data_IF_985467060003
#
_entry.id   IF_985467060003
#
_cell.length_a   1.000
_cell.length_b   1.000
_cell.length_c   1.000
_cell.angle_alpha   90.00
_cell.angle_beta   90.00
_cell.angle_gamma   90.00
#
_symmetry.space_group_name_H-M   'P 1'
#
loop_
_entity.id
_entity.type
_entity.pdbx_description
1 polymer ?
#
# COMPACT_ATOMS: atom_id res chain seq x y z
N UNK A 1 -12.91 -48.51 -39.34
CA UNK A 1 -12.73 -47.95 -38.35
C UNK A 1 -11.96 -46.63 -38.56
N UNK A 2 -12.51 -45.19 -38.23
CA UNK A 2 -11.57 -44.35 -38.93
C UNK A 2 -11.89 -43.25 -37.35
N UNK A 3 -10.76 -43.27 -36.85
CA UNK A 3 -9.96 -42.68 -35.46
C UNK A 3 -9.69 -41.38 -35.63
N UNK A 4 -10.84 -40.28 -35.37
CA UNK A 4 -10.59 -38.76 -35.19
C UNK A 4 -10.02 -38.40 -34.41
N UNK A 5 -8.83 -37.79 -34.75
CA UNK A 5 -7.64 -36.89 -33.58
C UNK A 5 -8.40 -35.91 -33.43
N UNK A 6 -8.99 -35.13 -32.15
CA UNK A 6 -9.45 -34.14 -31.62
C UNK A 6 -7.91 -33.88 -31.19
N UNK A 7 -7.72 -32.43 -32.44
CA UNK A 7 -6.63 -31.64 -31.91
C UNK A 7 -6.72 -30.20 -30.53
N UNK A 8 -6.72 -30.16 -29.16
CA UNK A 8 -6.66 -29.34 -28.23
C UNK A 8 -6.19 -28.13 -28.44
N UNK A 9 -6.40 -27.47 -29.26
CA UNK A 9 -5.77 -25.98 -28.95
C UNK A 9 -5.32 -25.23 -27.38
N UNK A 10 -4.30 -25.64 -27.18
CA UNK A 10 -4.12 -24.75 -25.82
C UNK A 10 -3.95 -23.20 -26.34
N UNK A 11 -4.81 -22.03 -25.84
CA UNK A 11 -5.20 -20.66 -25.54
C UNK A 11 -3.88 -20.83 -24.44
N UNK A 12 -2.66 -19.99 -24.67
CA UNK A 12 -2.04 -19.81 -23.22
C UNK A 12 -2.23 -18.26 -23.62
N UNK A 13 -3.19 -17.92 -22.78
CA UNK A 13 -3.64 -16.87 -21.95
C UNK A 13 -2.33 -15.91 -21.26
N UNK A 14 -1.76 -14.90 -22.19
CA UNK A 14 -0.57 -13.68 -21.61
C UNK A 14 -1.25 -12.71 -20.59
N UNK A 15 -1.30 -12.98 -19.64
CA UNK A 15 -1.72 -12.01 -18.43
C UNK A 15 -0.39 -10.95 -18.79
N UNK A 16 -0.71 -10.43 -19.43
CA UNK A 16 0.13 -8.36 -19.35
C UNK A 16 -0.09 -7.90 -18.43
N UNK A 17 0.87 -7.74 -17.62
CA UNK A 17 1.31 -7.28 -16.62
C UNK A 17 0.67 -5.63 -16.85
N UNK A 18 -0.34 -4.92 -16.44
CA UNK A 18 -0.71 -3.55 -16.45
C UNK A 18 0.14 -2.70 -16.12
N UNK A 19 1.12 -2.14 -16.35
CA UNK A 19 2.49 -1.11 -15.62
C UNK A 19 1.25 -0.35 -14.99
N UNK A 20 1.28 0.46 -14.15
CA UNK A 20 0.22 1.48 -13.69
C UNK A 20 0.86 2.43 -14.55
N UNK A 21 -0.20 3.59 -14.69
CA UNK A 21 1.17 4.84 -15.36
C UNK A 21 2.05 5.36 -14.21
N UNK A 22 2.90 6.55 -15.06
CA UNK A 22 3.38 7.32 -13.91
C UNK A 22 2.78 8.23 -13.71
N UNK A 23 2.84 8.56 -12.52
CA UNK A 23 1.98 9.92 -11.56
C UNK A 23 2.64 10.86 -12.18
N UNK A 24 1.79 12.26 -12.09
CA UNK A 24 1.76 13.37 -12.77
C UNK A 24 1.28 14.22 -12.36
N UNK A 25 1.98 15.42 -12.27
CA UNK A 25 1.31 17.12 -12.44
C UNK A 25 0.40 17.08 -12.48
N UNK A 26 -1.09 17.22 -11.69
CA UNK A 26 -2.74 17.51 -12.42
C UNK A 26 -3.26 16.38 -11.83
N UNK A 27 -2.97 15.36 -11.89
CA UNK A 27 -3.49 13.65 -11.64
C UNK A 27 -4.36 13.60 -10.27
N UNK A 28 -5.82 13.53 -10.45
CA UNK A 28 -6.35 13.22 -9.52
C UNK A 28 -6.37 11.53 -9.28
N UNK A 29 -5.88 11.43 -8.03
CA UNK A 29 -5.67 10.18 -7.33
C UNK A 29 -6.67 9.74 -6.12
N UNK A 30 -6.34 8.77 -5.83
CA UNK A 30 -6.81 8.15 -4.30
C UNK A 30 -6.24 7.86 -3.53
N UNK A 31 -5.63 7.79 -1.82
CA UNK A 31 -5.08 6.93 -1.39
C UNK A 31 -5.53 5.27 -1.62
N UNK A 32 -4.37 4.32 -1.34
CA UNK A 32 -4.88 3.23 -1.58
C UNK A 32 -4.74 2.79 -0.45
N UNK A 33 -4.20 3.40 1.04
CA UNK A 33 -3.99 3.20 2.08
C UNK A 33 -4.07 4.40 2.80
N UNK A 34 -4.31 3.85 4.61
CA UNK A 34 -3.91 4.95 5.37
C UNK A 34 -2.29 5.21 5.24
N UNK A 35 -1.97 6.83 5.38
CA UNK A 35 -1.16 7.65 5.23
C UNK A 35 -0.81 8.43 6.70
N UNK A 36 0.20 8.23 7.18
CA UNK A 36 0.95 8.83 8.55
C UNK A 36 1.65 9.99 8.65
N UNK A 37 0.90 11.22 8.18
CA UNK A 37 1.72 12.49 8.26
C UNK A 37 2.58 12.58 9.10
N UNK A 38 3.62 13.29 9.31
CA UNK A 38 4.74 14.00 10.25
C UNK A 38 4.47 15.35 9.70
N UNK A 39 3.57 16.15 10.80
CA UNK A 39 3.05 17.49 9.76
C UNK A 39 2.45 17.43 8.25
N UNK A 40 3.18 17.56 7.12
CA UNK A 40 2.94 18.07 6.02
C UNK A 40 3.76 17.08 5.30
N UNK A 41 4.54 16.13 5.93
CA UNK A 41 5.72 15.22 5.49
C UNK A 41 5.33 13.79 5.86
N UNK A 42 5.02 12.83 4.52
CA UNK A 42 4.66 11.24 4.51
C UNK A 42 6.00 10.71 4.07
N UNK A 43 7.12 10.13 4.86
CA UNK A 43 7.71 9.43 4.05
C UNK A 43 7.42 8.11 3.18
N UNK A 44 8.50 7.53 2.58
CA UNK A 44 7.65 6.66 1.84
C UNK A 44 7.92 5.29 2.67
N UNK A 45 8.56 5.13 3.70
CA UNK A 45 8.47 3.97 4.56
C UNK A 45 6.53 4.33 5.34
N UNK A 46 6.16 5.23 5.41
CA UNK A 46 4.74 5.81 6.26
C UNK A 46 5.28 4.93 7.58
N UNK A 47 5.99 5.70 8.09
CA UNK A 47 5.66 5.69 9.86
C UNK A 47 4.63 5.93 10.37
N UNK A 48 4.11 5.00 10.90
CA UNK A 48 3.06 5.14 11.71
C UNK A 48 2.61 5.71 13.04
N UNK A 49 2.65 6.85 12.66
CA UNK A 49 2.53 8.27 13.54
C UNK A 49 0.69 8.55 13.51
N UNK A 50 0.42 9.27 14.48
CA UNK A 50 -0.79 9.21 15.39
C UNK A 50 -1.65 10.34 14.14
N UNK A 51 -1.36 11.04 13.17
CA UNK A 51 -1.72 11.53 12.13
C UNK A 51 -1.95 10.85 11.05
N UNK A 52 -3.21 11.16 10.35
CA UNK A 52 -3.73 9.96 9.51
C UNK A 52 -4.61 10.96 8.25
N UNK A 53 -4.26 10.28 7.16
CA UNK A 53 -5.19 10.64 5.95
C UNK A 53 -5.43 9.59 5.64
N UNK A 54 -6.84 9.71 5.69
CA UNK A 54 -7.52 8.22 5.25
C UNK A 54 -7.34 7.33 4.04
N UNK A 55 -7.47 6.07 4.05
CA UNK A 55 -7.65 5.50 2.69
C UNK A 55 -9.20 5.67 1.92
N UNK A 56 -8.68 6.03 0.91
CA UNK A 56 -9.99 6.24 0.06
C UNK A 56 -10.08 7.77 -0.33
N UNK A 57 -8.97 8.73 0.32
CA UNK A 57 -9.11 10.25 0.49
C UNK A 57 -8.52 10.26 -1.12
N UNK A 58 -9.71 11.50 -1.47
CA UNK A 58 -8.82 12.38 -2.70
C UNK A 58 -7.99 12.96 -2.65
N UNK A 59 -7.16 13.07 -3.36
CA UNK A 59 -5.83 14.01 -3.68
C UNK A 59 -5.13 14.96 -4.94
N UNK A 60 -4.63 15.56 -5.12
CA UNK A 60 -4.33 16.12 -6.32
C UNK A 60 -2.90 16.42 -6.63
N UNK A 61 -2.47 15.78 -7.23
CA UNK A 61 -1.14 15.74 -7.67
C UNK A 61 -0.87 17.00 -7.88
N UNK A 62 0.40 17.72 -7.24
CA UNK A 62 0.80 19.88 -7.47
C UNK A 62 1.83 19.46 -7.78
N UNK A 63 2.92 18.76 -7.99
CA UNK A 63 4.15 18.32 -8.13
C UNK A 63 4.94 17.09 -8.33
N UNK A 64 5.48 16.40 -9.36
CA UNK A 64 6.59 15.57 -9.15
C UNK A 64 8.02 15.68 -9.52
N UNK A 65 8.73 15.74 -8.64
CA UNK A 65 10.19 15.31 -8.92
C UNK A 65 10.68 14.27 -8.39
N UNK A 66 12.42 14.26 -8.56
CA UNK A 66 12.67 13.04 -8.42
C UNK A 66 12.84 12.23 -7.37
N UNK A 67 12.69 12.97 -6.13
CA UNK A 67 12.21 12.46 -5.02
C UNK A 67 11.03 12.81 -3.82
N UNK A 68 10.71 13.43 -4.50
CA UNK A 68 9.45 13.74 -3.61
C UNK A 68 7.86 13.82 -4.57
N UNK A 69 6.87 14.03 -3.90
CA UNK A 69 5.49 14.21 -4.54
C UNK A 69 4.83 15.08 -3.53
N UNK A 70 4.32 16.32 -4.32
CA UNK A 70 3.41 17.25 -3.81
C UNK A 70 2.30 16.79 -4.22
N UNK A 71 1.04 16.63 -3.33
CA UNK A 71 -0.31 16.96 -3.33
C UNK A 71 -0.88 17.44 -2.34
N UNK A 72 -2.15 17.47 -2.75
CA UNK A 72 -3.14 18.34 -1.73
C UNK A 72 -4.32 17.50 -1.55
N UNK A 73 -4.75 17.61 -0.06
CA UNK A 73 -5.61 17.09 0.41
C UNK A 73 -6.32 18.21 1.62
N UNK A 74 -7.87 17.95 0.88
CA UNK A 74 -8.53 19.11 2.05
C UNK A 74 -7.81 20.66 1.98
N UNK A 75 -7.41 20.99 0.68
CA UNK A 75 -7.07 22.23 0.72
C UNK A 75 -5.60 22.65 1.65
N UNK A 76 -4.63 21.52 1.92
CA UNK A 76 -3.60 21.48 2.73
C UNK A 76 -2.40 20.48 1.84
N UNK A 77 -1.08 21.48 1.68
CA UNK A 77 -0.30 20.82 0.40
C UNK A 77 0.59 19.78 1.58
N UNK A 78 0.41 18.51 1.12
CA UNK A 78 1.59 17.71 2.05
C UNK A 78 2.59 17.40 0.65
N UNK A 79 3.52 16.32 1.57
CA UNK A 79 4.82 16.01 0.63
C UNK A 79 5.21 14.24 0.84
N UNK A 80 4.86 13.65 -0.20
CA UNK A 80 5.46 12.21 -0.10
C UNK A 80 6.52 11.96 -0.75
N UNK A 81 7.38 12.02 0.32
CA UNK A 81 9.01 11.55 0.27
C UNK A 81 9.85 10.66 0.05
N UNK A 82 10.55 10.13 -0.95
CA UNK A 82 11.14 8.89 -1.13
C UNK A 82 12.64 8.96 -0.08
N UNK A 83 12.29 7.91 0.82
CA UNK A 83 13.59 7.88 2.33
C UNK A 83 14.40 6.84 1.62
N UNK A 84 15.71 7.35 1.94
CA UNK A 84 16.91 6.93 1.46
C UNK A 84 16.87 5.23 2.00
N UNK A 85 15.94 4.43 2.70
CA UNK A 85 16.31 3.29 3.13
C UNK A 85 15.12 2.40 1.50
N UNK A 86 14.38 3.58 1.32
CA UNK A 86 13.52 2.94 0.02
C UNK A 86 14.53 3.27 -1.09
N UNK A 87 15.08 4.07 -1.26
CA UNK A 87 15.72 4.21 -2.28
C UNK A 87 16.94 2.90 -2.59
N UNK A 88 17.94 2.79 -1.60
CA UNK A 88 18.54 1.91 -1.02
C UNK A 88 18.23 0.76 -1.35
N UNK A 89 16.70 0.26 -1.42
CA UNK A 89 16.31 -0.83 -2.01
C UNK A 89 16.19 -0.80 -3.95
N UNK A 90 16.51 0.07 -4.21
CA UNK A 90 16.62 0.67 -5.83
C UNK A 90 14.91 0.42 -6.23
N UNK A 91 14.11 1.03 -5.19
CA UNK A 91 12.99 1.55 -5.42
C UNK A 91 12.59 3.06 -5.74
N UNK A 92 12.02 3.34 -6.71
CA UNK A 92 12.10 4.83 -7.32
C UNK A 92 10.87 5.48 -6.73
N UNK A 93 10.95 7.08 -6.66
CA UNK A 93 9.89 7.55 -5.83
C UNK A 93 8.53 7.18 -6.76
N UNK A 94 7.82 6.64 -8.09
CA UNK A 94 6.94 6.16 -8.83
C UNK A 94 6.80 5.08 -8.27
N UNK A 95 7.40 3.91 -8.30
CA UNK A 95 6.68 3.06 -7.53
C UNK A 95 6.63 2.86 -5.63
N UNK A 96 7.33 3.69 -5.00
CA UNK A 96 6.36 4.09 -3.94
C UNK A 96 5.73 4.35 -3.60
N UNK A 97 5.14 5.84 -4.71
CA UNK A 97 3.57 6.31 -4.60
C UNK A 97 3.14 5.55 -4.92
N UNK A 98 3.07 4.37 -6.12
CA UNK A 98 2.32 3.88 -6.36
C UNK A 98 1.63 2.55 -5.86
N UNK A 99 2.58 2.39 -4.45
CA UNK A 99 2.35 1.22 -3.34
C UNK A 99 0.96 2.42 -2.70
N UNK A 100 0.95 3.25 -2.42
CA UNK A 100 -0.01 4.22 -1.58
C UNK A 100 -0.86 5.16 -2.88
N UNK A 101 -1.22 5.59 -4.09
CA UNK A 101 -1.91 6.41 -4.44
C UNK A 101 -2.27 5.31 -5.87
N UNK A 102 -3.32 6.03 -5.92
CA UNK A 102 -3.91 5.01 -7.47
C UNK A 102 -5.20 5.45 -7.93
N UNK A 103 -5.64 5.63 -9.31
CA UNK A 103 -6.74 6.36 -9.28
C UNK A 103 -7.96 6.20 -8.66
N UNK A 104 -8.24 5.13 -8.12
CA UNK A 104 -9.49 4.57 -7.72
C UNK A 104 -9.15 3.38 -6.20
N UNK A 105 -9.74 3.86 -5.27
CA UNK A 105 -9.48 2.78 -4.35
C UNK A 105 -10.67 1.78 -4.36
N UNK A 106 -10.99 0.93 -3.91
CA UNK A 106 -11.88 -0.39 -3.74
C UNK A 106 -12.67 -0.31 -2.38
N UNK A 107 -13.67 0.90 -1.96
CA UNK A 107 -14.85 1.18 -1.25
C UNK A 107 -15.60 -0.11 -0.94
N UNK A 108 -16.21 -0.88 -2.22
CA UNK A 108 -17.07 -1.84 -1.77
C UNK A 108 -16.31 -3.16 -1.23
N UNK A 109 -15.31 -3.58 -1.62
CA UNK A 109 -14.20 -4.26 -0.78
C UNK A 109 -13.66 -4.28 0.13
N UNK A 110 -13.36 -2.74 0.79
CA UNK A 110 -13.29 -2.29 2.24
C UNK A 110 -14.84 -2.48 2.61
N UNK A 111 -16.32 -2.21 2.52
CA UNK A 111 -17.42 -2.43 3.12
C UNK A 111 -17.51 -3.76 3.50
N UNK A 112 -17.07 -4.62 2.89
CA UNK A 112 -17.09 -6.23 2.93
C UNK A 112 -16.28 -6.81 3.80
N UNK A 113 -14.90 -6.01 4.43
CA UNK A 113 -14.39 -7.17 4.97
C UNK A 113 -14.76 -7.49 6.45
N UNK A 114 -14.08 -8.09 6.90
CA UNK A 114 -14.53 -8.28 8.82
C UNK A 114 -14.85 -6.97 9.82
N UNK A 115 -15.57 -7.08 10.29
CA UNK A 115 -15.30 -5.88 11.84
C UNK A 115 -14.63 -5.50 12.52
N UNK A 116 -13.19 -6.23 12.44
CA UNK A 116 -11.59 -6.36 12.50
C UNK A 116 -10.96 -5.51 11.83
N UNK A 117 -11.48 -6.31 10.51
CA UNK A 117 -10.34 -5.22 9.54
C UNK A 117 -10.89 -3.60 9.23
N UNK A 118 -12.20 -3.34 9.35
CA UNK A 118 -13.02 -2.64 9.52
C UNK A 118 -12.69 -1.20 10.49
N UNK A 119 -12.53 -1.84 11.71
CA UNK A 119 -11.78 -1.11 13.13
C UNK A 119 -10.29 -1.09 12.63
N UNK A 120 -9.74 -1.81 12.27
CA UNK A 120 -8.09 -1.58 12.42
C UNK A 120 -7.71 -0.59 11.09
N UNK A 121 -8.52 -0.69 9.94
CA UNK A 121 -8.53 0.59 9.19
C UNK A 121 -8.69 1.83 9.46
N UNK A 122 -10.32 1.69 10.53
CA UNK A 122 -10.65 3.54 10.89
C UNK A 122 -9.59 4.11 11.74
N UNK A 123 -8.73 2.76 12.61
CA UNK A 123 -7.79 3.28 13.60
C UNK A 123 -6.36 3.82 12.72
N UNK A 124 -6.18 3.01 12.11
CA UNK A 124 -4.98 2.90 11.08
C UNK A 124 -3.79 2.04 11.78
N UNK A 125 -4.06 1.00 12.54
CA UNK A 125 -3.69 -0.19 13.05
C UNK A 125 -3.71 -1.40 12.68
N UNK A 126 -2.70 -2.44 12.36
CA UNK A 126 -3.07 -4.16 12.76
C UNK A 126 -3.72 -4.49 14.35
N UNK A 127 -4.77 -4.95 13.68
CA UNK A 127 -5.16 -6.08 15.72
C UNK A 127 -5.29 -7.39 15.23
N UNK A 128 -4.84 -7.98 16.34
CA UNK A 128 -5.30 -9.77 16.01
C UNK A 128 -6.54 -9.77 15.58
N UNK A 129 -6.57 -10.68 14.51
CA UNK A 129 -7.37 -11.29 13.61
C UNK A 129 -8.08 -10.74 12.25
N UNK A 130 -7.16 -9.59 12.15
CA UNK A 130 -7.17 -9.02 10.45
C UNK A 130 -6.71 -9.58 9.58
N UNK A 131 -6.62 -9.67 8.52
CA UNK A 131 -6.34 -10.09 7.14
C UNK A 131 -5.35 -9.54 7.19
N UNK A 132 -4.28 -9.99 6.10
CA UNK A 132 -3.45 -9.14 5.07
C UNK A 132 -3.51 -7.90 4.73
N UNK A 133 -4.40 -7.99 4.01
CA UNK A 133 -5.36 -6.76 3.38
C UNK A 133 -5.56 -5.87 4.20
N UNK A 134 -6.56 -6.15 5.14
CA UNK A 134 -6.84 -5.40 6.38
C UNK A 134 -5.80 -4.53 6.85
N UNK A 135 -4.36 -5.39 7.19
CA UNK A 135 -3.14 -4.61 8.12
C UNK A 135 -2.59 -3.17 6.79
N UNK A 136 -2.87 -3.84 4.83
CA UNK A 136 -2.21 -3.02 4.20
C UNK A 136 -2.84 -1.91 4.19
N UNK A 137 -4.37 -2.14 3.78
CA UNK A 137 -5.26 -0.70 4.30
C UNK A 137 -5.38 0.21 5.03
N UNK A 138 -4.92 -0.55 6.13
CA UNK A 138 -4.58 -0.01 7.83
C UNK A 138 -3.10 1.13 7.82
N UNK A 139 -2.21 0.38 7.10
CA UNK A 139 -1.27 0.55 7.60
C UNK A 139 -0.22 1.26 6.73
N UNK A 140 -0.87 0.64 5.38
CA UNK A 140 0.12 0.74 4.29
C UNK A 140 0.72 -0.21 3.98
N UNK A 141 1.63 -0.09 2.80
CA UNK A 141 2.84 -1.41 2.29
C UNK A 141 3.72 -1.63 3.42
N UNK A 142 4.03 -2.29 4.12
CA UNK A 142 5.47 -2.60 5.00
C UNK A 142 6.72 -2.08 4.06
N UNK A 143 7.93 -1.72 5.20
CA UNK A 143 8.47 -0.75 3.91
C UNK A 143 9.63 -1.79 3.02
N UNK A 144 10.05 -1.35 1.88
CA UNK A 144 10.05 -2.21 0.84
C UNK A 144 11.59 -2.42 1.45
N UNK A 145 12.44 -2.54 2.36
CA UNK A 145 14.04 -2.48 2.88
C UNK A 145 13.99 -3.87 3.74
N UNK A 146 13.06 -4.04 4.18
CA UNK A 146 12.60 -4.74 5.30
C UNK A 146 11.71 -6.03 5.36
N UNK A 147 11.29 -5.35 4.30
CA UNK A 147 10.07 -6.54 3.76
C UNK A 147 10.10 -6.50 2.52
N UNK A 148 11.02 -7.46 1.41
CA UNK A 148 11.59 -7.31 -0.01
C UNK A 148 10.25 -8.78 -0.61
N UNK A 149 9.67 -9.36 0.57
CA UNK A 149 8.84 -9.73 -0.03
C UNK A 149 7.49 -9.70 1.16
N UNK A 150 5.74 -9.84 0.51
CA UNK A 150 4.89 -10.11 1.13
C UNK A 150 4.62 -11.09 1.99
N UNK A 151 4.96 -12.19 1.24
CA UNK A 151 4.79 -13.54 1.63
C UNK A 151 5.40 -14.41 2.99
N UNK A 152 5.78 -13.29 4.04
CA UNK A 152 6.02 -13.83 4.60
C UNK A 152 5.71 -14.26 5.83
N UNK A 153 5.29 -14.46 7.00
CA UNK A 153 4.84 -14.69 8.24
C UNK A 153 5.25 -13.61 9.22
N UNK A 154 5.83 -12.88 9.30
CA UNK A 154 5.74 -11.06 9.86
C UNK A 154 5.94 -10.28 8.65
N UNK A 155 5.60 -9.21 9.37
CA UNK A 155 5.75 -7.68 7.99
C UNK A 155 6.40 -7.23 9.63
N UNK A 156 7.51 -6.17 9.20
CA UNK A 156 7.89 -4.88 10.20
C UNK A 156 7.65 -3.75 9.46
N UNK A 157 6.92 -2.83 10.38
CA UNK A 157 7.09 -1.57 10.22
C UNK A 157 7.42 -0.54 10.92
N UNK A 158 7.64 0.56 10.82
CA UNK A 158 8.24 1.54 12.07
C UNK A 158 7.43 2.53 12.60
N UNK A 159 6.99 2.70 13.95
CA UNK A 159 6.33 3.62 14.47
C UNK A 159 7.22 4.96 14.68
N UNK A 160 8.43 4.81 14.63
CA UNK A 160 9.37 6.17 14.21
C UNK A 160 10.18 5.81 13.75
N UNK A 161 11.56 6.57 14.16
CA UNK A 161 13.06 6.35 13.25
C UNK A 161 13.62 5.43 14.59
N UNK A 162 12.86 5.15 15.69
CA UNK A 162 13.58 4.57 16.98
C UNK A 162 12.86 3.15 17.31
N UNK A 163 11.37 3.03 16.85
CA UNK A 163 10.62 2.23 17.19
C UNK A 163 10.00 1.48 16.27
N UNK A 164 10.01 0.05 16.48
CA UNK A 164 8.99 -0.58 15.45
C UNK A 164 7.75 -1.48 15.67
N UNK A 165 7.40 -1.86 14.34
CA UNK A 165 6.05 -2.57 15.16
C UNK A 165 6.43 -3.83 14.02
N UNK A 166 6.02 -5.14 14.82
CA UNK A 166 6.05 -6.22 14.11
C UNK A 166 4.75 -7.13 14.02
N UNK A 167 4.23 -7.36 12.98
CA UNK A 167 3.31 -7.96 12.41
C UNK A 167 2.80 -9.62 11.91
N UNK A 168 2.62 -10.24 12.88
CA UNK A 168 2.56 -11.38 12.62
C UNK A 168 1.20 -12.43 12.18
N UNK A 169 1.89 -13.32 11.69
CA UNK A 169 0.25 -13.65 10.68
C UNK A 169 0.52 -15.86 11.31
N UNK A 170 -0.89 -15.95 10.73
CA UNK A 170 -0.80 -17.43 10.62
C UNK A 170 -0.71 -17.83 9.26
N UNK A 171 -0.73 -19.53 8.59
CA UNK A 171 -1.01 -19.45 7.28
C UNK A 171 -2.17 -19.28 6.61
N UNK A 172 -3.02 -18.82 7.07
CA UNK A 172 -4.45 -18.38 6.92
C UNK A 172 -4.12 -16.58 6.31
N UNK A 173 -2.57 -16.03 6.76
CA UNK A 173 -2.94 -14.74 6.54
C UNK A 173 -4.01 -13.90 7.69
N UNK A 174 -4.02 -14.62 8.79
CA UNK A 174 -4.81 -13.61 9.54
C UNK A 174 -3.62 -13.10 10.64
N UNK A 175 -4.09 -12.29 11.53
CA UNK A 175 -2.87 -11.49 12.39
C UNK A 175 -2.95 -12.08 13.36
N UNK A 176 -2.02 -12.38 14.43
CA UNK A 176 -2.03 -13.60 15.07
C UNK A 176 -1.30 -13.03 16.25
N UNK A 177 -0.21 -11.71 16.15
CA UNK A 177 0.22 -11.01 16.97
C UNK A 177 0.80 -9.16 16.75
N UNK A 178 0.99 -8.21 17.56
CA UNK A 178 1.60 -7.44 16.83
C UNK A 178 2.31 -7.08 18.26
N UNK A 179 3.80 -6.36 18.12
CA UNK A 179 4.11 -5.71 19.22
C UNK A 179 5.49 -4.90 18.55
#
# INVERSE_FOLDING_TARGET
>A
MKVRLVSMLLIAGSASAVNAADIKEGDTLQTLSNLHPDKQEILSINYQLPSKIPVCANVTVKKVSKGAMVFDYEGSEYQFVLDKHTKGADISLQQAAQAYFGPKCDEAKMKSMSKVDQEGIASGRAQVGMTREGVMLAMGRPPFHANPSLDVPEWMYWRNRFARVAVQFDDKGKVTNVR
#
